data_IF_545152423626
#
_entry.id   IF_545152423626
#
_cell.length_a   1.000
_cell.length_b   1.000
_cell.length_c   1.000
_cell.angle_alpha   90.00
_cell.angle_beta   90.00
_cell.angle_gamma   90.00
#
_symmetry.space_group_name_H-M   'P 1'
#
loop_
_entity.id
_entity.type
_entity.pdbx_description
1 polymer ?
#
# COMPACT_ATOMS: atom_id res chain seq x y z
N UNK A 1 1.19 -29.75 7.91
CA UNK A 1 1.24 -31.30 6.61
C UNK A 1 0.17 -31.04 5.89
N UNK A 2 0.39 -30.25 4.90
CA UNK A 2 -0.64 -30.37 3.41
C UNK A 2 0.47 -30.85 2.58
N UNK A 3 -0.22 -32.23 1.72
CA UNK A 3 0.77 -32.53 0.99
C UNK A 3 0.12 -32.55 -0.21
N UNK A 4 0.73 -32.40 -0.86
CA UNK A 4 0.45 -32.12 -2.80
C UNK A 4 1.10 -32.69 -3.48
N UNK A 5 0.47 -33.84 -3.77
CA UNK A 5 0.95 -35.17 -4.87
C UNK A 5 1.30 -34.65 -6.39
N UNK A 6 2.11 -34.38 -6.86
CA UNK A 6 2.64 -34.82 -7.83
C UNK A 6 2.59 -35.83 -8.30
N UNK A 7 1.91 -36.41 -9.56
CA UNK A 7 2.17 -37.53 -10.08
C UNK A 7 2.78 -37.59 -11.69
N UNK A 8 3.78 -37.77 -11.98
CA UNK A 8 5.33 -37.81 -12.43
C UNK A 8 5.00 -37.99 -13.69
N UNK A 9 5.63 -37.34 -15.03
CA UNK A 9 6.13 -38.00 -16.56
C UNK A 9 7.45 -37.44 -16.32
N UNK A 10 8.46 -38.97 -17.25
CA UNK A 10 9.45 -38.89 -17.18
C UNK A 10 10.84 -37.34 -17.97
N UNK A 11 11.98 -37.73 -17.71
CA UNK A 11 13.30 -36.97 -17.84
C UNK A 11 13.23 -37.03 -19.50
N UNK A 12 13.47 -36.19 -20.16
CA UNK A 12 14.36 -35.98 -21.05
C UNK A 12 15.07 -34.79 -20.96
N UNK A 13 16.55 -34.96 -21.13
CA UNK A 13 17.61 -34.00 -21.08
C UNK A 13 18.06 -33.08 -22.40
N UNK A 14 17.32 -31.76 -22.12
CA UNK A 14 17.06 -30.99 -23.34
C UNK A 14 18.44 -29.70 -22.89
N UNK A 15 19.39 -29.27 -23.04
CA UNK A 15 20.17 -27.79 -23.34
C UNK A 15 18.97 -27.03 -23.50
N UNK A 16 18.99 -25.79 -22.70
CA UNK A 16 17.49 -25.01 -22.94
C UNK A 16 18.06 -23.50 -22.52
N UNK A 17 18.18 -22.36 -23.20
CA UNK A 17 18.60 -21.12 -22.37
C UNK A 17 17.60 -20.46 -21.44
N UNK A 18 18.63 -19.89 -20.90
CA UNK A 18 18.20 -19.71 -19.74
C UNK A 18 16.81 -18.85 -19.20
N UNK A 19 16.40 -18.56 -20.49
CA UNK A 19 14.97 -17.60 -20.31
C UNK A 19 13.50 -18.48 -20.51
N UNK A 20 13.45 -19.81 -21.17
CA UNK A 20 12.38 -20.32 -21.55
C UNK A 20 12.56 -21.65 -19.96
N UNK A 21 11.64 -21.09 -19.04
CA UNK A 21 10.65 -21.84 -18.48
C UNK A 21 9.82 -22.71 -18.99
N UNK A 22 9.94 -24.16 -19.81
CA UNK A 22 9.25 -24.62 -20.63
C UNK A 22 7.93 -25.70 -19.92
N UNK A 23 8.02 -25.79 -18.57
CA UNK A 23 6.59 -25.91 -17.75
C UNK A 23 5.46 -25.09 -17.34
N UNK A 24 5.48 -24.33 -17.60
CA UNK A 24 4.71 -22.83 -17.53
C UNK A 24 3.66 -22.49 -19.28
N UNK A 25 3.28 -23.36 -19.76
CA UNK A 25 2.08 -22.93 -20.54
C UNK A 25 1.28 -24.70 -21.21
N UNK A 26 -0.07 -24.19 -21.05
CA UNK A 26 -1.41 -23.66 -19.70
C UNK A 26 -2.02 -24.94 -19.52
N UNK A 27 -1.94 -25.30 -18.62
CA UNK A 27 -3.38 -25.79 -17.91
C UNK A 27 -2.75 -26.03 -16.81
N UNK A 28 -3.95 -25.09 -15.52
CA UNK A 28 -3.59 -24.53 -14.40
C UNK A 28 -2.94 -23.41 -14.06
N UNK A 29 -3.33 -22.45 -14.03
CA UNK A 29 -2.93 -20.96 -13.07
C UNK A 29 -1.85 -20.66 -13.71
N UNK A 30 -1.70 -19.67 -14.90
CA UNK A 30 -0.48 -18.85 -15.41
C UNK A 30 -1.01 -17.21 -15.29
N UNK A 31 -0.22 -16.50 -13.58
CA UNK A 31 -0.45 -15.26 -13.32
C UNK A 31 0.64 -15.03 -14.74
N UNK A 32 0.03 -14.26 -15.76
CA UNK A 32 1.71 -13.52 -16.85
C UNK A 32 1.59 -12.71 -15.71
N UNK A 33 2.79 -12.34 -14.65
CA UNK A 33 3.43 -11.60 -14.23
C UNK A 33 4.31 -10.77 -14.82
N UNK A 34 4.12 -9.84 -15.73
CA UNK A 34 5.11 -9.09 -15.96
C UNK A 34 6.08 -9.55 -16.85
N UNK A 35 6.37 -9.63 -18.05
CA UNK A 35 8.29 -9.92 -18.95
C UNK A 35 8.84 -8.26 -18.64
N UNK A 36 9.88 -8.33 -18.67
CA UNK A 36 10.83 -6.85 -18.31
C UNK A 36 10.38 -5.81 -19.27
N UNK A 37 9.76 -6.08 -20.07
CA UNK A 37 9.24 -4.78 -20.67
C UNK A 37 7.76 -5.65 -21.16
N UNK A 38 6.70 -4.51 -21.29
CA UNK A 38 5.13 -4.84 -21.69
C UNK A 38 5.22 -5.21 -23.37
N UNK A 39 5.21 -6.48 -23.74
CA UNK A 39 5.69 -7.26 -25.03
C UNK A 39 4.33 -8.09 -25.76
N UNK A 40 4.12 -8.11 -26.35
CA UNK A 40 3.14 -8.67 -27.10
C UNK A 40 3.43 -10.59 -26.88
N UNK A 41 1.80 -10.97 -26.21
CA UNK A 41 1.91 -12.26 -25.91
C UNK A 41 1.30 -12.73 -27.53
N UNK A 42 1.39 -14.00 -27.77
CA UNK A 42 0.18 -15.12 -28.88
C UNK A 42 -0.65 -14.60 -28.09
N UNK A 43 -1.90 -15.10 -28.58
CA UNK A 43 -3.06 -15.38 -28.14
C UNK A 43 -2.98 -17.10 -27.92
N UNK A 44 -2.72 -17.63 -28.78
CA UNK A 44 -2.31 -18.89 -29.22
C UNK A 44 -1.56 -20.01 -27.93
N UNK A 45 -0.80 -19.04 -27.36
CA UNK A 45 -0.23 -19.52 -26.33
C UNK A 45 -0.82 -19.14 -24.50
N UNK A 46 -1.76 -18.83 -24.78
CA UNK A 46 -2.49 -17.92 -23.21
C UNK A 46 -3.84 -18.04 -24.04
N UNK A 47 -4.63 -19.20 -24.57
CA UNK A 47 -6.11 -19.06 -24.79
C UNK A 47 -6.68 -18.65 -24.00
N UNK A 48 -6.68 -19.11 -22.77
CA UNK A 48 -7.54 -18.92 -21.25
C UNK A 48 -7.54 -17.34 -21.07
N UNK A 49 -6.56 -17.07 -20.98
CA UNK A 49 -6.44 -15.44 -20.48
C UNK A 49 -6.52 -14.49 -21.78
N UNK A 50 -6.64 -14.69 -22.91
CA UNK A 50 -7.24 -13.69 -23.96
C UNK A 50 -8.65 -13.80 -23.69
N UNK A 51 -9.28 -14.70 -23.86
CA UNK A 51 -10.86 -15.28 -23.70
C UNK A 51 -11.49 -14.59 -22.62
N UNK A 52 -10.74 -14.40 -21.44
CA UNK A 52 -11.26 -13.65 -20.45
C UNK A 52 -10.77 -11.90 -20.28
N UNK A 53 -9.95 -11.71 -21.03
CA UNK A 53 -8.92 -10.02 -21.33
C UNK A 53 -9.76 -9.90 -22.53
N UNK A 54 -10.55 -10.39 -23.30
CA UNK A 54 -10.93 -9.38 -25.02
C UNK A 54 -12.29 -8.76 -24.71
N UNK A 55 -13.08 -8.98 -23.95
CA UNK A 55 -14.04 -8.26 -23.49
C UNK A 55 -13.89 -6.80 -23.12
N UNK A 56 -12.35 -6.53 -22.64
CA UNK A 56 -11.88 -5.31 -21.57
C UNK A 56 -10.43 -4.99 -22.58
N UNK A 57 -10.22 -5.02 -23.47
CA UNK A 57 -9.08 -5.16 -24.26
C UNK A 57 -9.20 -3.67 -24.61
N UNK A 58 -8.18 -2.96 -24.70
CA UNK A 58 -8.34 -1.59 -25.11
C UNK A 58 -7.28 -1.68 -26.19
N UNK A 59 -7.39 -0.05 -27.39
CA UNK A 59 -6.80 -0.24 -28.49
C UNK A 59 -5.14 0.08 -28.15
N UNK A 60 -4.21 -0.30 -29.13
CA UNK A 60 -2.67 0.11 -29.11
C UNK A 60 -2.96 1.50 -28.82
N UNK A 61 -3.42 2.50 -29.75
CA UNK A 61 -3.55 3.80 -29.82
C UNK A 61 -3.56 3.92 -27.57
N UNK A 62 -4.81 3.26 -27.21
CA UNK A 62 -5.20 3.83 -26.34
C UNK A 62 -4.21 3.46 -24.98
N UNK A 63 -3.82 2.49 -25.17
CA UNK A 63 -3.10 1.51 -24.13
C UNK A 63 -1.51 2.88 -23.24
N UNK A 64 -0.93 3.17 -24.41
CA UNK A 64 0.75 4.32 -24.01
C UNK A 64 -0.23 5.20 -23.41
N UNK A 65 -1.56 5.96 -23.94
CA UNK A 65 -1.78 7.27 -23.63
C UNK A 65 -2.24 6.98 -22.16
N UNK A 66 -3.41 6.57 -21.28
CA UNK A 66 -3.43 6.16 -19.60
C UNK A 66 -3.92 4.75 -19.79
N UNK A 67 -3.88 3.89 -20.11
CA UNK A 67 -4.68 2.57 -20.22
C UNK A 67 -3.70 1.20 -19.99
N UNK A 68 -2.24 1.53 -19.57
CA UNK A 68 -1.21 0.53 -19.39
C UNK A 68 -1.51 -0.42 -18.69
N UNK A 69 -2.62 -0.36 -17.26
CA UNK A 69 -3.08 -1.05 -16.70
C UNK A 69 -4.13 -1.99 -17.21
N UNK A 70 -4.93 -2.04 -18.37
CA UNK A 70 -5.13 -2.62 -18.86
C UNK A 70 -4.66 -3.86 -19.88
N UNK A 71 -5.45 -4.70 -20.43
CA UNK A 71 -4.49 -5.63 -21.77
C UNK A 71 -5.59 -4.93 -22.94
N UNK A 72 -4.46 -4.67 -24.08
CA UNK A 72 -4.81 -4.44 -25.57
C UNK A 72 -4.26 -5.48 -26.28
N UNK A 73 -5.13 -5.23 -27.21
CA UNK A 73 -5.69 -5.91 -28.68
C UNK A 73 -4.77 -6.56 -29.06
N UNK A 74 -3.30 -5.85 -28.97
CA UNK A 74 -2.41 -5.90 -29.95
C UNK A 74 -2.48 -5.90 -31.32
N UNK A 75 -1.70 -7.13 -31.98
CA UNK A 75 -2.33 -6.56 -33.49
C UNK A 75 -4.05 -7.16 -34.25
N UNK A 76 -4.76 -6.79 -32.89
CA UNK A 76 -5.96 -7.16 -33.72
C UNK A 76 -6.19 -8.47 -33.65
N UNK A 77 -5.39 -9.17 -34.18
CA UNK A 77 -5.77 -10.63 -34.59
C UNK A 77 -5.46 -12.29 -34.17
N UNK A 78 -3.61 -11.84 -33.73
CA UNK A 78 -3.11 -12.76 -33.66
C UNK A 78 -2.12 -12.78 -31.92
N UNK A 79 -2.12 -11.49 -31.66
CA UNK A 79 -1.37 -10.86 -30.32
C UNK A 79 -2.31 -10.30 -29.04
N UNK A 80 -2.07 -10.34 -28.16
CA UNK A 80 -2.38 -9.52 -27.06
C UNK A 80 -1.15 -8.92 -26.13
N UNK A 81 -1.29 -7.68 -25.27
CA UNK A 81 -0.58 -6.92 -24.61
C UNK A 81 -0.99 -7.55 -23.28
N UNK A 82 -0.33 -7.95 -21.94
CA UNK A 82 -0.38 -7.63 -20.80
C UNK A 82 -0.38 -6.64 -20.08
N UNK A 83 -1.30 -6.43 -18.88
CA UNK A 83 -1.07 -4.91 -18.38
C UNK A 83 0.17 -4.65 -17.59
N UNK A 84 0.73 -3.51 -17.48
CA UNK A 84 1.72 -3.34 -17.00
C UNK A 84 1.51 -2.48 -15.63
N UNK A 85 2.10 -3.74 -14.62
CA UNK A 85 1.63 -3.34 -13.13
C UNK A 85 2.81 -3.36 -12.09
N UNK A 86 4.04 -2.81 -13.30
CA UNK A 86 5.19 -2.85 -12.02
C UNK A 86 5.15 -1.72 -11.14
N UNK A 87 5.71 -2.10 -10.10
CA UNK A 87 5.87 -1.23 -8.85
C UNK A 87 3.93 -0.83 -7.90
N UNK A 88 3.04 -1.31 -9.23
CA UNK A 88 1.76 -1.27 -8.19
C UNK A 88 1.13 -2.09 -7.01
N UNK A 89 0.22 -2.18 -6.12
CA UNK A 89 -0.24 -2.98 -5.42
C UNK A 89 -1.43 -3.35 -6.20
N UNK A 90 -1.50 -4.61 -6.57
CA UNK A 90 -2.79 -5.30 -7.14
C UNK A 90 -4.21 -5.70 -5.83
N UNK A 91 -5.18 -4.78 -6.42
CA UNK A 91 -6.20 -4.55 -5.85
C UNK A 91 -7.14 -5.54 -6.74
N UNK A 92 -7.96 -6.73 -6.23
CA UNK A 92 -8.67 -6.92 -7.06
C UNK A 92 -10.21 -6.47 -7.13
N UNK A 93 -10.50 -6.57 -8.68
CA UNK A 93 -11.73 -6.19 -8.93
C UNK A 93 -12.54 -6.45 -8.41
N UNK A 94 -14.15 -6.27 -7.98
CA UNK A 94 -14.98 -6.56 -6.93
C UNK A 94 -15.98 -7.47 -7.54
N UNK A 95 -16.22 -7.70 -9.09
CA UNK A 95 -16.90 -8.60 -10.04
C UNK A 95 -18.41 -9.19 -9.19
N UNK A 96 -19.11 -8.28 -8.25
CA UNK A 96 -20.56 -8.20 -7.96
C UNK A 96 -20.60 -8.55 -6.43
N UNK A 97 -19.34 -8.09 -5.87
CA UNK A 97 -19.05 -8.75 -4.37
C UNK A 97 -19.38 -7.43 -3.60
N UNK A 98 -19.45 -6.50 -4.09
CA UNK A 98 -20.16 -5.12 -4.19
C UNK A 98 -19.03 -4.51 -2.38
N UNK A 99 -17.95 -5.11 -2.21
CA UNK A 99 -16.80 -4.54 -1.22
C UNK A 99 -16.36 -3.01 -2.25
N UNK A 100 -15.83 -3.33 -3.28
CA UNK A 100 -15.14 -2.40 -3.98
C UNK A 100 -15.68 -1.36 -5.66
N UNK A 101 -16.83 -1.25 -5.18
CA UNK A 101 -17.77 -0.72 -5.91
C UNK A 101 -17.33 0.23 -6.88
N UNK A 102 -17.59 -0.51 -8.45
CA UNK A 102 -17.28 1.31 -9.23
C UNK A 102 -15.71 1.48 -10.02
N UNK A 103 -14.94 0.25 -9.08
CA UNK A 103 -13.58 0.29 -9.89
C UNK A 103 -13.52 -0.20 -11.19
N UNK A 104 -13.23 0.33 -12.18
CA UNK A 104 -12.86 -0.23 -13.76
C UNK A 104 -11.19 -0.92 -14.03
N UNK A 105 -11.15 -1.64 -14.69
CA UNK A 105 -9.66 -2.45 -14.66
C UNK A 105 -8.92 -1.06 -15.39
N UNK A 106 -7.88 -1.26 -14.71
CA UNK A 106 -6.90 -0.50 -15.37
C UNK A 106 -6.65 0.65 -14.17
N UNK A 107 -7.80 1.08 -13.58
CA UNK A 107 -7.53 2.03 -12.48
C UNK A 107 -6.72 2.25 -11.32
N UNK A 108 -5.75 3.29 -11.26
CA UNK A 108 -4.78 3.50 -10.71
C UNK A 108 -5.86 4.25 -9.29
N UNK A 109 -5.33 3.91 -8.20
CA UNK A 109 -5.78 4.53 -7.00
C UNK A 109 -4.65 5.15 -6.72
N UNK A 110 -4.65 6.20 -5.71
CA UNK A 110 -3.72 6.97 -4.58
C UNK A 110 -3.87 5.95 -3.21
N UNK A 111 -2.55 6.67 -2.71
CA UNK A 111 -2.27 5.58 -1.37
C UNK A 111 -3.32 6.53 -0.49
N UNK A 112 -3.28 5.95 0.71
CA UNK A 112 -3.96 6.56 1.34
C UNK A 112 -3.62 5.71 3.22
N UNK A 113 -3.88 6.56 4.37
CA UNK A 113 -3.65 6.37 5.63
C UNK A 113 -5.26 6.26 6.40
N UNK A 114 -5.51 5.55 6.95
CA UNK A 114 -6.59 5.44 7.87
C UNK A 114 -6.61 6.75 9.01
N UNK A 115 -7.75 7.36 9.27
CA UNK A 115 -7.67 8.81 10.26
C UNK A 115 -7.65 8.09 11.47
N UNK A 116 -6.29 8.71 12.16
CA UNK A 116 -6.23 7.93 13.51
C UNK A 116 -5.84 9.27 14.50
N UNK A 117 -5.70 9.27 15.82
CA UNK A 117 -5.02 10.27 16.60
C UNK A 117 -4.06 9.52 17.69
N UNK A 118 -3.03 10.30 17.65
CA UNK A 118 -2.15 9.96 19.12
C UNK A 118 -2.86 10.34 20.31
N UNK A 119 -2.35 9.68 21.18
CA UNK A 119 -2.46 10.40 22.58
C UNK A 119 -1.36 10.88 22.96
N UNK A 120 -1.18 12.05 24.00
CA UNK A 120 -0.34 12.47 24.42
C UNK A 120 -0.42 12.19 26.44
N UNK A 121 0.56 11.99 26.68
CA UNK A 121 0.82 11.99 28.18
C UNK A 121 1.71 12.30 28.27
N UNK A 122 1.62 13.64 29.01
CA UNK A 122 3.49 14.38 29.56
C UNK A 122 3.19 14.20 31.21
N UNK A 123 3.56 13.47 31.87
CA UNK A 123 3.57 13.17 33.39
C UNK A 123 4.93 13.81 33.71
N UNK A 124 6.36 14.63 32.96
CA UNK A 124 7.43 14.99 33.69
C UNK A 124 7.06 16.31 33.32
N UNK A 125 6.18 17.20 32.93
CA UNK A 125 6.77 19.18 32.95
C UNK A 125 6.50 19.30 33.89
N UNK A 126 7.26 19.69 34.30
CA UNK A 126 7.71 20.65 35.49
C UNK A 126 8.50 21.85 35.35
N UNK A 127 8.18 23.31 36.09
CA UNK A 127 8.76 24.32 36.06
C UNK A 127 9.22 24.45 37.06
N UNK A 128 10.89 24.80 37.16
CA UNK A 128 11.32 25.45 37.92
C UNK A 128 11.56 26.50 38.14
N UNK A 129 11.27 27.58 39.05
CA UNK A 129 11.28 28.66 39.63
C UNK A 129 12.54 29.28 39.81
N UNK A 130 14.04 29.61 39.27
CA UNK A 130 14.61 29.64 40.41
C UNK A 130 14.66 31.46 40.90
N UNK A 131 14.27 31.53 42.24
CA UNK A 131 14.22 32.98 42.58
C UNK A 131 15.41 33.31 43.16
N UNK A 132 15.99 34.18 42.26
CA UNK A 132 17.49 35.07 41.85
C UNK A 132 17.14 35.74 42.78
N UNK A 133 17.74 35.52 44.50
CA UNK A 133 18.41 36.41 45.01
C UNK A 133 19.61 37.66 44.72
N UNK A 134 19.06 38.34 44.39
CA UNK A 134 20.30 39.24 44.25
C UNK A 134 20.67 40.05 45.58
N UNK A 135 21.78 39.42 45.85
CA UNK A 135 22.75 39.72 47.10
C UNK A 135 22.64 41.51 46.91
N UNK A 136 22.17 42.06 47.43
CA UNK A 136 22.16 43.22 48.01
C UNK A 136 21.01 44.30 47.55
N UNK A 137 19.49 44.02 47.00
CA UNK A 137 18.38 45.06 47.21
C UNK A 137 17.74 44.82 48.54
N UNK A 138 17.02 46.08 49.20
CA UNK A 138 16.14 45.50 50.66
C UNK A 138 14.72 45.98 49.94
N UNK A 139 14.12 44.47 49.46
CA UNK A 139 13.06 44.28 49.26
C UNK A 139 12.39 43.29 49.89
N UNK A 140 11.05 43.02 50.24
CA UNK A 140 10.51 42.56 51.42
C UNK A 140 10.54 41.00 51.19
N UNK A 141 10.45 40.29 52.25
CA UNK A 141 10.49 38.69 52.36
C UNK A 141 8.99 38.47 51.48
N UNK A 142 9.40 37.51 50.68
CA UNK A 142 7.84 37.07 50.55
C UNK A 142 7.79 35.89 51.67
N UNK A 143 6.62 36.05 52.30
CA UNK A 143 6.44 35.75 53.62
C UNK A 143 5.11 34.87 53.28
N UNK A 144 4.36 33.58 53.39
CA UNK A 144 3.36 32.66 53.53
C UNK A 144 2.30 33.94 54.19
N UNK A 145 0.89 33.65 53.99
CA UNK A 145 0.02 34.43 54.89
C UNK A 145 0.04 34.84 55.97
N UNK A 146 1.53 33.42 56.73
CA UNK A 146 1.13 33.12 58.01
C UNK A 146 2.98 33.55 58.45
N UNK A 147 3.58 34.72 57.88
CA UNK A 147 4.66 35.25 58.29
C UNK A 147 5.99 34.22 57.99
N UNK A 148 6.27 32.90 57.39
CA UNK A 148 7.10 32.17 57.36
C UNK A 148 8.12 32.52 56.36
N UNK A 149 9.58 32.53 56.19
CA UNK A 149 10.59 32.46 55.14
C UNK A 149 9.94 31.45 54.76
N UNK A 150 9.93 30.77 53.61
CA UNK A 150 9.96 29.66 52.59
C UNK A 150 10.91 29.29 52.09
N UNK A 151 11.84 27.85 52.43
CA UNK A 151 13.29 27.80 52.26
C UNK A 151 12.67 26.40 52.21
N UNK A 152 12.52 25.98 50.15
CA UNK A 152 11.87 25.17 49.53
C UNK A 152 12.14 26.01 47.91
N UNK A 153 12.39 24.95 47.49
CA UNK A 153 12.62 25.08 45.86
C UNK A 153 10.93 24.56 45.71
N UNK A 154 10.23 25.29 45.20
CA UNK A 154 8.86 25.28 44.63
C UNK A 154 8.49 24.70 43.21
N UNK A 155 8.07 23.28 42.85
CA UNK A 155 8.15 22.95 41.92
C UNK A 155 6.18 22.91 41.54
N UNK A 156 6.34 24.24 40.44
CA UNK A 156 4.86 23.90 40.06
C UNK A 156 3.58 23.01 39.14
N UNK A 157 2.69 23.16 39.40
CA UNK A 157 1.84 21.52 39.19
C UNK A 157 1.44 21.56 37.73
N UNK A 158 1.56 20.62 37.51
CA UNK A 158 1.36 20.11 36.03
C UNK A 158 0.63 21.15 35.49
N UNK A 159 1.10 21.90 34.14
CA UNK A 159 0.05 22.61 32.89
C UNK A 159 0.15 22.12 31.70
N UNK A 160 -1.32 21.91 31.46
CA UNK A 160 -0.97 21.30 30.24
C UNK A 160 -0.26 22.21 28.84
N UNK A 161 0.57 21.57 27.91
CA UNK A 161 1.40 22.01 27.49
C UNK A 161 0.46 22.54 26.20
N UNK A 162 0.11 23.47 25.31
CA UNK A 162 -0.21 23.40 24.09
C UNK A 162 -0.19 23.17 23.14
N UNK A 163 0.50 21.49 22.97
CA UNK A 163 0.34 20.32 21.94
C UNK A 163 -0.47 20.32 21.20
N UNK A 164 -0.77 20.33 20.09
CA UNK A 164 -1.99 20.39 19.12
C UNK A 164 -1.11 19.24 18.18
N UNK A 165 -2.08 17.84 18.18
CA UNK A 165 -1.41 16.92 17.27
C UNK A 165 -3.15 16.29 16.50
N UNK A 166 -3.10 16.53 15.18
CA UNK A 166 -4.32 16.67 14.46
C UNK A 166 -4.40 15.29 14.12
N UNK A 167 -5.61 14.66 14.43
CA UNK A 167 -6.21 13.64 13.06
C UNK A 167 -5.40 13.56 11.93
N UNK A 168 -4.94 13.01 11.38
CA UNK A 168 -4.18 12.45 10.04
C UNK A 168 -4.61 11.00 9.24
N UNK A 169 -4.87 11.56 8.07
CA UNK A 169 -5.13 10.00 7.06
C UNK A 169 -7.15 10.26 6.84
N UNK A 170 -7.51 9.40 6.11
CA UNK A 170 -9.23 9.60 5.78
C UNK A 170 -9.44 7.81 5.83
N UNK A 171 -10.82 7.33 5.25
CA UNK A 171 -11.47 7.00 5.84
C UNK A 171 -10.77 5.26 5.52
N UNK A 172 -9.60 5.12 5.13
CA UNK A 172 -9.07 3.50 4.65
C UNK A 172 -7.48 3.81 4.70
N UNK A 173 -6.95 2.71 5.44
CA UNK A 173 -5.47 2.59 4.88
C UNK A 173 -5.00 1.66 3.82
N UNK A 174 -4.43 2.05 2.52
CA UNK A 174 -4.32 1.13 1.74
C UNK A 174 -2.95 2.21 0.59
N UNK A 175 -1.82 1.28 0.25
CA UNK A 175 -1.22 1.47 -0.56
C UNK A 175 -1.84 2.04 -1.87
N UNK A 176 -0.76 2.70 -3.04
CA UNK A 176 -0.90 3.07 -4.36
C UNK A 176 -1.00 1.51 -4.68
N UNK A 177 -2.80 1.18 -5.10
CA UNK A 177 -3.03 0.01 -6.18
C UNK A 177 -3.61 0.42 -7.66
N UNK A 178 -3.82 -0.27 -8.73
CA UNK A 178 -4.08 -0.82 -9.53
C UNK A 178 -5.40 -1.77 -9.31
N UNK A 179 -6.93 -1.51 -10.19
CA UNK A 179 -7.68 -2.46 -10.16
C UNK A 179 -7.46 -3.49 -11.05
N UNK A 180 -7.17 -4.79 -10.48
CA UNK A 180 -7.02 -6.02 -11.50
C UNK A 180 -8.01 -6.83 -11.74
N UNK A 181 -8.45 -7.51 -12.96
CA UNK A 181 -9.08 -8.47 -12.96
C UNK A 181 -8.55 -9.81 -12.36
N UNK A 182 -8.89 -10.91 -11.26
CA UNK A 182 -8.35 -11.99 -10.35
C UNK A 182 -9.73 -12.72 -11.22
N UNK A 183 -8.78 -13.73 -12.06
CA UNK A 183 -9.60 -14.45 -12.34
C UNK A 183 -9.52 -16.33 -11.61
N UNK A 184 -10.02 -16.53 -10.56
CA UNK A 184 -9.89 -18.03 -9.95
C UNK A 184 -10.78 -19.24 -10.21
N UNK A 185 -10.50 -20.73 -10.61
CA UNK A 185 -10.78 -21.56 -11.14
C UNK A 185 -11.09 -22.31 -9.95
N UNK A 186 -12.18 -22.48 -9.62
CA UNK A 186 -12.88 -23.04 -8.42
C UNK A 186 -13.21 -24.82 -9.35
N UNK A 187 -12.13 -25.47 -8.70
CA UNK A 187 -12.65 -26.91 -9.72
C UNK A 187 -13.45 -27.56 -9.43
#
# INVERSE_FOLDING_TARGET
MLLMLFHGVRSRTVNWPPWKCPACSPSGASILLCHERPALAARADYPEIWARAQPGAVSEAAWPAAKQGCFSVGDGVTTFRAPLINAEFVRALDRGREVDVGRIHGLVQGRQNLAHVHGINDPGHTHVVYQGWGTGSTAYPIVDYDGKQMNAAQTTTASLTGITIQSSGSIEARPRNIAYPVWINYA
#
